data_IF_620291256017
#
_entry.id   IF_620291256017
#
_cell.length_a   1.000
_cell.length_b   1.000
_cell.length_c   1.000
_cell.angle_alpha   90.00
_cell.angle_beta   90.00
_cell.angle_gamma   90.00
#
_symmetry.space_group_name_H-M   'P 1'
#
loop_
_entity.id
_entity.type
_entity.pdbx_description
1 polymer ?
#
# COMPACT_ATOMS: atom_id res chain seq x y z
N UNK A 1 1.74 -4.78 -0.45
CA UNK A 1 0.38 -5.70 -0.09
C UNK A 1 0.44 -7.20 -0.59
N UNK A 2 -0.03 -7.67 -1.64
CA UNK A 2 -0.04 -8.90 -2.45
C UNK A 2 1.11 -9.24 -3.01
N UNK A 3 2.22 -8.77 -2.95
CA UNK A 3 3.68 -9.39 -3.25
C UNK A 3 4.20 -10.32 -1.57
N UNK A 4 3.60 -9.38 -0.90
CA UNK A 4 3.92 -9.70 0.74
C UNK A 4 3.39 -10.97 0.81
N UNK A 5 1.83 -10.99 1.18
CA UNK A 5 0.67 -12.13 0.57
C UNK A 5 1.51 -13.42 0.19
N UNK A 6 2.03 -13.32 -1.03
CA UNK A 6 2.60 -14.16 -1.94
C UNK A 6 3.96 -14.81 -1.49
N UNK A 7 4.96 -14.17 -0.49
CA UNK A 7 5.65 -14.51 0.13
C UNK A 7 5.27 -14.74 1.54
N UNK A 8 4.12 -14.57 2.29
CA UNK A 8 4.00 -15.31 3.16
C UNK A 8 3.60 -16.19 2.66
N UNK A 9 2.62 -16.90 1.96
CA UNK A 9 2.28 -18.18 1.39
C UNK A 9 3.57 -19.26 0.59
N UNK A 10 4.22 -18.82 0.17
CA UNK A 10 5.08 -19.81 -0.58
C UNK A 10 6.88 -19.35 -0.16
N UNK A 11 7.40 -18.78 0.44
CA UNK A 11 8.34 -18.32 0.63
C UNK A 11 8.55 -17.17 -0.79
N UNK A 12 8.14 -16.91 -1.49
CA UNK A 12 8.95 -16.39 -2.71
C UNK A 12 7.96 -15.07 -2.65
N UNK A 13 9.29 -13.85 -3.24
CA UNK A 13 8.33 -12.77 -3.13
C UNK A 13 8.08 -12.18 -4.79
N UNK A 14 7.36 -12.18 -5.79
CA UNK A 14 7.11 -11.74 -6.86
C UNK A 14 7.50 -10.55 -7.09
N UNK A 15 7.24 -9.60 -8.31
CA UNK A 15 7.17 -8.35 -9.09
C UNK A 15 6.02 -9.00 -9.76
N UNK A 16 5.06 -8.10 -9.34
CA UNK A 16 3.70 -7.73 -9.99
C UNK A 16 3.94 -6.63 -10.71
N UNK A 17 2.38 -6.17 -11.83
CA UNK A 17 2.60 -5.74 -12.92
C UNK A 17 1.57 -4.17 -12.12
N UNK A 18 2.14 -3.31 -11.78
CA UNK A 18 1.86 -2.09 -11.40
C UNK A 18 1.32 -1.26 -12.86
N UNK A 19 1.62 -2.12 -13.88
CA UNK A 19 1.07 -1.26 -15.30
C UNK A 19 0.10 -1.78 -15.51
N UNK A 20 -0.29 -3.06 -15.61
CA UNK A 20 -1.79 -3.47 -15.72
C UNK A 20 -2.58 -2.91 -15.18
N UNK A 21 -2.36 -2.74 -13.63
CA UNK A 21 -3.67 -2.02 -12.39
C UNK A 21 -3.41 -0.94 -13.57
N UNK A 22 -2.46 0.44 -13.67
CA UNK A 22 -2.53 1.66 -14.39
C UNK A 22 -3.48 1.27 -15.57
N UNK A 23 -3.47 0.22 -16.17
CA UNK A 23 -3.53 0.17 -17.58
C UNK A 23 -5.27 0.14 -17.40
N UNK A 24 -5.52 -1.27 -17.06
CA UNK A 24 -6.82 -2.05 -17.20
C UNK A 24 -8.15 -2.02 -16.07
N UNK A 25 -7.36 -1.09 -14.71
CA UNK A 25 -8.63 -0.98 -13.45
C UNK A 25 -9.84 0.14 -13.67
N UNK A 26 -9.85 0.44 -14.79
CA UNK A 26 -10.96 1.83 -14.97
C UNK A 26 -11.90 2.09 -14.27
N UNK A 27 -12.26 -0.05 -14.39
CA UNK A 27 -13.79 -0.06 -14.18
C UNK A 27 -13.93 -0.48 -12.32
N UNK A 28 -12.75 -0.46 -12.21
CA UNK A 28 -12.75 -0.28 -10.45
C UNK A 28 -12.33 1.15 -9.63
N UNK A 29 -13.02 2.34 -10.11
CA UNK A 29 -12.37 3.26 -10.01
C UNK A 29 -10.90 3.92 -10.18
N UNK A 30 -10.39 2.96 -10.58
CA UNK A 30 -8.77 3.94 -10.85
C UNK A 30 -8.50 4.74 -11.96
N UNK A 31 -7.44 5.65 -12.23
CA UNK A 31 -8.03 6.27 -12.71
C UNK A 31 -6.71 6.65 -13.86
N UNK A 32 -5.93 5.57 -13.90
CA UNK A 32 -4.41 5.21 -14.25
C UNK A 32 -3.03 6.02 -13.70
N UNK A 33 -2.97 6.86 -14.20
CA UNK A 33 -1.68 8.13 -13.68
C UNK A 33 -2.53 9.25 -12.44
N UNK A 34 -4.06 9.62 -12.53
CA UNK A 34 -4.45 10.29 -12.15
C UNK A 34 -4.66 10.31 -10.84
N UNK A 35 -5.41 9.12 -10.43
CA UNK A 35 -5.59 8.60 -9.32
C UNK A 35 -6.00 7.32 -8.92
N UNK A 36 -6.14 6.52 -7.71
CA UNK A 36 -6.36 5.25 -7.65
C UNK A 36 -6.79 5.04 -6.14
N UNK A 37 -6.85 3.79 -5.78
CA UNK A 37 -7.84 3.08 -4.25
C UNK A 37 -6.89 2.04 -4.76
N UNK A 38 -6.58 1.24 -3.20
CA UNK A 38 -5.99 -0.03 -3.08
C UNK A 38 -6.81 -0.87 -3.11
N UNK A 39 -8.03 -0.48 -2.22
CA UNK A 39 -9.34 -1.32 -2.48
C UNK A 39 -9.85 -1.32 -4.08
N UNK A 40 -10.08 -0.17 -4.79
CA UNK A 40 -10.35 -0.72 -6.46
C UNK A 40 -9.28 -1.52 -7.20
N UNK A 41 -8.16 -1.60 -6.42
CA UNK A 41 -6.48 -1.83 -7.25
C UNK A 41 -6.85 -3.56 -6.82
N UNK A 42 -7.52 -3.68 -5.86
CA UNK A 42 -7.73 -5.46 -5.25
C UNK A 42 -8.86 -6.14 -5.40
N UNK A 43 -10.22 -5.01 -5.89
CA UNK A 43 -11.14 -5.69 -6.44
C UNK A 43 -10.95 -6.11 -8.17
N UNK A 44 -10.26 -4.84 -8.94
CA UNK A 44 -9.22 -5.75 -9.97
C UNK A 44 -8.82 -6.69 -9.99
N UNK A 45 -7.92 -6.94 -9.15
CA UNK A 45 -6.93 -8.08 -9.23
C UNK A 45 -7.62 -9.48 -9.06
N UNK A 46 -8.88 -9.65 -7.86
CA UNK A 46 -9.69 -10.37 -7.25
C UNK A 46 -10.38 -10.93 -8.89
N UNK A 47 -10.88 -9.67 -9.48
CA UNK A 47 -11.74 -10.41 -10.47
C UNK A 47 -10.99 -10.69 -11.39
N UNK A 48 -9.47 -10.14 -12.61
CA UNK A 48 -9.04 -10.54 -13.46
C UNK A 48 -7.84 -11.15 -13.34
N UNK A 49 -6.88 -11.34 -11.82
CA UNK A 49 -5.87 -11.61 -11.20
C UNK A 49 -4.79 -10.76 -11.36
N UNK A 50 -3.80 -10.75 -11.26
CA UNK A 50 -2.49 -9.67 -12.10
C UNK A 50 -1.49 -10.82 -12.71
N UNK A 51 -0.44 -10.34 -13.82
CA UNK A 51 0.19 -10.86 -14.17
C UNK A 51 2.01 -10.34 -13.46
N UNK A 52 2.96 -11.08 -13.62
CA UNK A 52 4.13 -10.56 -13.56
C UNK A 52 4.82 -9.37 -14.30
N UNK A 53 5.62 -8.66 -13.28
CA UNK A 53 6.29 -6.98 -14.21
C UNK A 53 6.96 -7.60 -14.94
N UNK A 54 7.51 -8.72 -15.43
CA UNK A 54 7.85 -9.45 -16.58
C UNK A 54 7.30 -9.32 -17.94
N UNK A 55 6.05 -9.93 -17.49
CA UNK A 55 5.16 -10.00 -18.53
C UNK A 55 4.61 -8.72 -19.31
N UNK A 56 4.16 -7.58 -18.04
CA UNK A 56 3.76 -6.39 -18.43
C UNK A 56 4.75 -5.35 -17.62
N UNK A 57 6.00 -4.80 -18.45
CA UNK A 57 6.48 -3.62 -17.58
C UNK A 57 6.16 -2.56 -17.66
N UNK A 58 6.67 -1.80 -16.43
CA UNK A 58 6.18 -0.40 -16.05
C UNK A 58 6.65 0.72 -16.89
N UNK A 59 6.14 1.64 -17.54
CA UNK A 59 6.21 2.95 -18.84
C UNK A 59 5.72 4.18 -18.10
N UNK A 60 5.49 4.23 -16.87
CA UNK A 60 5.67 5.69 -15.91
C UNK A 60 4.14 6.18 -16.52
N UNK A 61 3.21 6.04 -17.00
CA UNK A 61 2.45 6.47 -18.26
C UNK A 61 1.26 5.20 -18.33
N UNK A 62 -0.11 6.03 -18.47
CA UNK A 62 -1.27 5.48 -18.80
C UNK A 62 -1.38 4.91 -20.00
N UNK A 63 -1.16 3.47 -20.57
CA UNK A 63 -1.87 3.25 -21.54
C UNK A 63 -2.63 2.60 -22.01
N UNK A 64 -3.24 1.74 -23.32
CA UNK A 64 -4.17 0.90 -23.35
C UNK A 64 -4.09 -0.52 -22.74
N UNK A 65 -5.06 -1.23 -22.23
CA UNK A 65 -4.98 -2.31 -21.15
C UNK A 65 -4.83 -3.29 -22.37
N UNK A 66 -3.19 -4.46 -22.05
CA UNK A 66 -3.36 -5.25 -23.29
C UNK A 66 -3.64 -6.75 -23.05
N UNK A 67 -4.99 -6.96 -23.07
CA UNK A 67 -5.93 -8.21 -23.01
C UNK A 67 -5.46 -9.27 -23.42
N UNK A 68 -4.33 -9.16 -24.36
CA UNK A 68 -3.98 -10.69 -24.74
C UNK A 68 -2.66 -10.87 -23.43
N UNK A 69 -2.37 -10.04 -22.62
CA UNK A 69 -1.15 -10.73 -22.17
C UNK A 69 -2.10 -10.60 -20.87
N UNK A 70 -3.46 -10.02 -20.34
CA UNK A 70 -3.95 -10.32 -19.11
C UNK A 70 -4.55 -11.24 -19.10
N UNK A 71 -5.20 -11.86 -20.28
CA UNK A 71 -5.66 -12.91 -19.92
C UNK A 71 -4.93 -14.50 -20.08
N UNK A 72 -3.66 -13.97 -20.47
CA UNK A 72 -2.67 -15.50 -20.38
C UNK A 72 -2.86 -15.97 -18.91
N UNK A 73 -3.10 -16.76 -18.52
CA UNK A 73 -3.00 -17.76 -17.11
C UNK A 73 -1.57 -17.79 -17.15
N UNK A 74 -1.21 -18.39 -18.11
CA UNK A 74 0.11 -18.66 -17.94
C UNK A 74 1.75 -17.63 -17.19
N UNK A 75 0.96 -16.08 -17.56
CA UNK A 75 1.78 -15.27 -17.18
C UNK A 75 1.11 -14.89 -15.45
N UNK A 76 0.13 -15.35 -15.34
CA UNK A 76 -0.43 -14.60 -14.20
C UNK A 76 0.02 -15.31 -12.42
N UNK A 77 0.55 -14.21 -11.84
CA UNK A 77 0.52 -14.85 -10.71
C UNK A 77 -0.50 -14.80 -9.33
N UNK A 78 -1.62 -13.83 -9.68
CA UNK A 78 -2.78 -14.59 -9.34
C UNK A 78 -3.18 -14.33 -10.30
N UNK A 79 -4.58 -15.81 -10.33
CA UNK A 79 -5.76 -16.13 -11.61
C UNK A 79 -7.02 -15.08 -10.86
N UNK A 80 -7.89 -14.81 -11.54
CA UNK A 80 -9.29 -14.61 -11.34
C UNK A 80 -10.07 -15.57 -10.58
N UNK A 81 -10.56 -15.04 -8.98
CA UNK A 81 -11.12 -15.84 -8.43
C UNK A 81 -10.00 -16.31 -6.87
N UNK A 82 -8.51 -15.85 -7.31
CA UNK A 82 -7.56 -16.22 -5.82
C UNK A 82 -7.69 -15.47 -4.71
N UNK A 83 -8.18 -13.79 -4.81
CA UNK A 83 -8.50 -13.31 -3.56
C UNK A 83 -10.19 -13.33 -3.97
N UNK A 84 -10.86 -13.73 -2.93
CA UNK A 84 -11.98 -14.00 -2.31
C UNK A 84 -12.70 -12.92 -2.04
N UNK A 85 -13.73 -12.53 -1.82
CA UNK A 85 -14.24 -11.48 -0.93
C UNK A 85 -14.09 -11.24 0.48
N UNK A 86 -13.69 -13.00 1.17
CA UNK A 86 -13.65 -12.69 2.55
C UNK A 86 -12.05 -12.36 2.79
N UNK A 87 -11.24 -12.23 1.96
CA UNK A 87 -9.74 -11.92 2.14
C UNK A 87 -9.13 -10.27 1.82
N UNK A 88 -10.44 -9.71 1.12
CA UNK A 88 -10.61 -8.38 1.26
C UNK A 88 -11.08 -7.79 2.75
N UNK A 89 -9.78 -7.39 3.35
CA UNK A 89 -10.46 -6.70 5.01
C UNK A 89 -9.87 -5.28 5.07
N UNK A 90 -11.10 -4.59 4.58
CA UNK A 90 -11.12 -3.31 4.71
C UNK A 90 -11.07 -2.08 6.09
N UNK A 91 -10.81 -1.43 6.59
CA UNK A 91 -10.69 -1.04 8.08
C UNK A 91 -11.33 0.32 8.00
N UNK A 92 -12.44 0.83 8.78
CA UNK A 92 -12.69 1.81 8.62
C UNK A 92 -11.41 2.79 8.94
N UNK A 93 -11.95 4.31 8.85
CA UNK A 93 -11.26 5.25 10.07
C UNK A 93 -11.59 5.03 11.48
N UNK A 94 -9.87 4.47 12.00
CA UNK A 94 -10.28 4.55 13.61
C UNK A 94 -9.02 5.50 14.16
N UNK A 95 -8.89 4.76 14.90
CA UNK A 95 -7.47 5.78 16.12
C UNK A 95 -6.31 5.00 15.17
N UNK A 96 -4.56 5.66 15.34
CA UNK A 96 -3.55 4.94 14.53
C UNK A 96 -3.16 3.52 15.77
N UNK A 97 -3.37 3.81 16.51
CA UNK A 97 -3.24 2.53 17.57
C UNK A 97 -4.32 1.70 16.74
N UNK A 98 -4.91 1.41 16.91
CA UNK A 98 -6.01 0.18 16.56
C UNK A 98 -6.00 -0.04 15.08
N UNK A 99 -5.64 0.80 13.88
CA UNK A 99 -4.98 0.26 12.94
C UNK A 99 -3.84 -0.79 12.99
N UNK A 100 -2.85 -0.36 13.99
CA UNK A 100 -1.77 -1.05 14.22
C UNK A 100 -1.87 -2.49 15.08
N UNK A 101 -2.80 -2.66 15.39
CA UNK A 101 -3.15 -4.27 15.53
C UNK A 101 -3.15 -5.43 15.22
N UNK A 102 -3.66 -4.84 13.22
CA UNK A 102 -3.79 -5.41 12.13
C UNK A 102 -2.52 -5.67 11.74
N UNK A 103 -1.49 -5.17 12.18
CA UNK A 103 -0.16 -5.62 11.45
C UNK A 103 0.86 -6.66 11.92
N UNK A 104 0.04 -7.35 12.70
CA UNK A 104 0.20 -8.97 13.44
C UNK A 104 -0.50 -9.50 12.67
N UNK A 105 -1.71 -9.81 11.62
CA UNK A 105 -1.87 -10.09 10.65
C UNK A 105 -1.43 -9.97 9.28
N UNK A 106 -0.62 -9.12 8.97
CA UNK A 106 0.37 -8.40 7.64
C UNK A 106 -0.26 -7.03 7.35
N UNK A 107 1.17 -7.08 6.46
CA UNK A 107 0.96 -5.06 6.30
C UNK A 107 -0.22 -4.30 5.76
N UNK A 108 -0.67 -3.07 5.82
CA UNK A 108 -1.75 -2.33 5.98
C UNK A 108 -1.20 -1.41 4.63
N UNK A 109 -2.49 -1.17 4.15
CA UNK A 109 -2.37 -0.26 2.79
C UNK A 109 -3.14 1.05 3.21
N UNK A 110 -2.21 2.13 3.61
CA UNK A 110 -3.17 3.25 4.20
C UNK A 110 -2.75 4.87 3.37
N UNK A 111 -3.52 5.63 3.68
CA UNK A 111 -2.75 6.86 2.86
C UNK A 111 -2.29 7.50 4.07
N UNK A 112 -1.44 8.51 3.35
CA UNK A 112 -1.00 9.78 3.70
C UNK A 112 -1.05 11.32 3.05
N UNK A 113 -1.01 12.22 4.19
CA UNK A 113 -0.47 13.40 3.10
C UNK A 113 0.83 13.95 3.08
N UNK A 114 1.38 13.65 1.36
CA UNK A 114 2.80 14.25 1.05
C UNK A 114 3.10 15.40 1.35
N UNK A 115 2.15 16.71 1.02
CA UNK A 115 2.01 17.91 0.54
C UNK A 115 3.46 18.63 1.35
N UNK A 116 3.82 18.46 2.77
CA UNK A 116 4.46 19.10 3.52
C UNK A 116 6.31 18.86 2.63
N UNK A 117 6.71 19.67 2.74
CA UNK A 117 8.18 19.78 2.19
C UNK A 117 9.49 18.59 2.99
N UNK A 118 8.99 18.76 4.06
CA UNK A 118 10.00 17.87 4.76
C UNK A 118 9.60 16.17 4.59
N UNK A 119 8.54 15.51 3.88
CA UNK A 119 8.27 14.64 3.17
C UNK A 119 8.89 13.99 2.33
N UNK A 120 8.91 14.94 1.57
CA UNK A 120 10.05 15.61 -0.15
C UNK A 120 10.95 14.90 -0.04
N UNK A 121 11.76 15.94 1.13
CA UNK A 121 13.28 15.32 1.36
C UNK A 121 13.72 15.00 1.84
N UNK A 122 12.86 14.04 3.08
CA UNK A 122 13.02 13.29 3.84
C UNK A 122 13.90 12.47 3.51
N UNK A 123 15.15 11.95 4.32
CA UNK A 123 16.55 11.21 4.14
C UNK A 123 16.86 10.19 5.58
N UNK A 124 16.09 10.51 6.46
CA UNK A 124 16.09 9.95 7.94
C UNK A 124 15.49 10.29 8.97
N UNK A 125 15.39 9.72 10.36
CA UNK A 125 15.33 10.00 11.60
C UNK A 125 13.81 10.07 11.86
N UNK A 126 13.07 10.54 12.42
CA UNK A 126 11.55 10.51 12.73
C UNK A 126 10.77 11.99 12.17
N UNK A 127 10.03 11.68 11.36
CA UNK A 127 9.10 12.39 10.81
C UNK A 127 7.92 13.31 12.08
N UNK A 128 8.18 14.03 12.45
CA UNK A 128 7.45 14.98 13.51
C UNK A 128 7.27 16.58 13.65
N UNK A 129 6.41 16.87 14.40
CA UNK A 129 6.51 18.20 14.47
C UNK A 129 5.79 19.93 13.13
N UNK A 130 5.50 19.28 12.53
CA UNK A 130 4.97 19.96 10.78
C UNK A 130 3.66 19.96 10.97
N UNK A 131 2.61 21.05 10.43
CA UNK A 131 1.28 21.23 9.63
C UNK A 131 1.84 20.15 8.37
N UNK A 132 0.37 18.99 8.80
CA UNK A 132 -0.23 18.31 7.33
C UNK A 132 -1.11 19.36 6.62
N UNK A 133 -1.64 20.20 5.89
CA UNK A 133 -2.44 20.99 5.25
C UNK A 133 -3.29 20.12 4.33
N UNK A 134 -4.42 19.49 4.97
CA UNK A 134 -5.69 18.56 3.74
C UNK A 134 -5.26 17.25 3.44
N UNK A 135 -5.84 16.39 3.40
CA UNK A 135 -6.33 15.21 3.14
C UNK A 135 -4.70 14.37 2.63
N UNK A 136 -4.78 13.16 2.62
CA UNK A 136 -3.86 12.26 2.45
C UNK A 136 -4.43 12.30 0.36
N UNK A 137 -2.77 11.90 0.44
CA UNK A 137 -3.36 12.38 -1.20
C UNK A 137 -1.94 11.14 -2.12
N UNK A 138 -1.49 10.18 -0.94
CA UNK A 138 -0.69 9.40 -1.25
C UNK A 138 -0.83 7.67 -0.43
N UNK A 139 -1.00 6.73 -1.55
CA UNK A 139 -1.07 5.58 -1.06
C UNK A 139 0.53 4.70 -0.32
N UNK A 140 0.58 4.58 0.86
CA UNK A 140 1.88 3.81 1.03
C UNK A 140 1.95 2.38 2.25
N UNK A 141 2.41 1.51 2.01
CA UNK A 141 2.35 0.44 3.06
C UNK A 141 2.92 0.28 4.42
N UNK A 142 1.86 0.33 5.07
CA UNK A 142 2.54 0.29 6.51
C UNK A 142 3.38 -1.06 7.11
N UNK A 143 4.28 -1.03 7.19
CA UNK A 143 5.00 -2.80 7.52
C UNK A 143 5.36 -2.56 8.76
N UNK A 144 5.31 -2.14 9.59
CA UNK A 144 5.30 -2.03 11.07
C UNK A 144 5.29 -0.53 11.91
N UNK A 145 5.97 -1.46 13.30
CA UNK A 145 6.07 0.02 14.34
C UNK A 145 7.34 -0.30 15.22
N UNK A 146 7.09 0.38 15.96
CA UNK A 146 8.54 0.10 17.64
C UNK A 146 8.54 1.72 17.94
N UNK A 147 9.85 1.25 18.63
CA UNK A 147 10.50 2.55 19.37
C UNK A 147 11.57 2.66 19.32
N UNK A 148 11.67 4.39 18.44
CA UNK A 148 13.37 4.82 19.01
C UNK A 148 13.80 4.18 20.23
N UNK A 149 14.80 3.68 20.48
CA UNK A 149 15.52 3.85 21.36
C UNK A 149 15.98 4.63 22.18
N UNK A 150 16.50 5.34 20.97
CA UNK A 150 17.49 6.78 21.11
C UNK A 150 17.08 7.52 21.54
N UNK A 151 15.59 8.18 20.99
CA UNK A 151 15.02 9.29 21.22
C UNK A 151 13.67 9.15 22.40
N UNK A 152 13.36 7.46 22.83
CA UNK A 152 11.92 6.94 23.65
C UNK A 152 10.97 7.11 22.61
N UNK A 153 11.24 7.80 21.40
CA UNK A 153 9.74 7.81 20.78
C UNK A 153 9.50 7.11 19.73
N UNK A 154 7.71 6.80 19.97
CA UNK A 154 6.78 5.46 19.12
C UNK A 154 6.83 6.01 17.98
N UNK A 155 6.87 5.13 17.03
CA UNK A 155 7.03 5.50 15.59
C UNK A 155 6.56 4.57 15.11
N UNK A 156 6.08 4.53 13.43
CA UNK A 156 5.64 3.86 12.24
C UNK A 156 6.17 3.54 11.19
N UNK A 157 6.57 2.52 10.80
CA UNK A 157 7.21 2.37 9.58
C UNK A 157 6.50 2.27 8.19
N UNK A 158 6.28 3.20 7.30
CA UNK A 158 5.76 2.91 5.81
C UNK A 158 6.97 2.67 4.90
N UNK A 159 6.74 2.18 4.16
CA UNK A 159 7.59 1.97 2.77
C UNK A 159 6.38 3.03 2.02
N UNK A 160 7.41 3.66 0.98
CA UNK A 160 7.26 4.34 0.25
C UNK A 160 7.33 3.86 -1.40
N UNK A 161 7.04 4.35 -2.46
CA UNK A 161 7.21 3.81 -3.64
C UNK A 161 7.77 4.90 -4.83
N UNK A 162 8.83 5.86 -3.91
CA UNK A 162 9.55 6.87 -4.61
C UNK A 162 10.98 6.08 -4.79
N UNK A 163 11.51 4.77 -4.70
CA UNK A 163 12.56 4.72 -4.73
C UNK A 163 13.27 4.49 -3.43
N UNK A 164 14.74 3.54 -3.37
CA UNK A 164 15.53 3.74 -2.32
C UNK A 164 16.19 4.53 -2.19
N UNK A 165 16.39 5.72 -2.95
CA UNK A 165 17.39 7.12 -2.77
C UNK A 165 16.62 8.12 -2.03
N UNK A 166 15.21 7.59 -1.78
CA UNK A 166 14.26 8.38 -0.58
C UNK A 166 14.33 7.86 0.59
N UNK A 167 14.62 8.89 2.09
CA UNK A 167 14.32 8.50 2.92
C UNK A 167 15.27 7.05 3.29
N UNK A 168 15.15 6.38 4.28
CA UNK A 168 15.77 5.49 5.00
C UNK A 168 15.93 4.11 3.61
N UNK A 169 16.17 3.75 3.15
CA UNK A 169 15.79 3.15 1.83
C UNK A 169 14.45 2.91 1.41
N UNK A 170 13.60 3.66 0.88
CA UNK A 170 12.52 3.74 0.35
C UNK A 170 11.52 4.07 1.75
N UNK A 171 12.20 3.90 3.01
CA UNK A 171 11.31 3.66 4.54
C UNK A 171 11.46 4.46 4.92
N UNK A 172 10.18 5.57 5.44
CA UNK A 172 10.25 6.11 6.47
C UNK A 172 10.14 5.99 8.17
N UNK A 173 10.01 6.87 9.00
CA UNK A 173 9.94 6.76 10.66
C UNK A 173 9.09 7.93 10.97
N UNK A 174 7.76 7.58 11.05
CA UNK A 174 6.76 8.36 11.47
C UNK A 174 6.67 8.45 12.84
N UNK A 175 6.17 9.49 13.23
CA UNK A 175 5.63 9.50 14.99
C UNK A 175 4.63 8.78 14.90
N UNK A 176 4.46 8.56 15.85
CA UNK A 176 2.98 7.56 16.60
C UNK A 176 2.41 8.15 17.95
N UNK A 177 1.31 9.11 18.05
CA UNK A 177 0.82 9.50 18.96
C UNK A 177 -0.24 8.82 19.56
N UNK A 178 0.05 8.31 20.28
CA UNK A 178 -1.02 7.12 21.24
C UNK A 178 -1.96 8.05 21.47
N UNK A 179 -2.18 9.03 21.75
CA UNK A 179 -3.71 9.96 21.74
C UNK A 179 -4.03 10.73 20.39
N UNK A 180 -3.45 10.17 19.56
CA UNK A 180 -4.11 10.75 17.98
C UNK A 180 -5.68 10.15 18.23
N UNK A 181 -6.30 11.14 17.81
CA UNK A 181 -8.24 10.83 17.76
C UNK A 181 -8.42 9.88 16.60
N UNK A 182 -9.59 9.36 16.55
CA UNK A 182 -9.73 8.51 15.64
C UNK A 182 -9.80 9.63 14.31
N UNK A 183 -9.39 8.54 13.11
CA UNK A 183 -9.09 9.23 11.47
C UNK A 183 -7.91 10.65 11.92
N UNK A 184 -7.30 10.29 12.39
CA UNK A 184 -5.91 11.50 12.63
C UNK A 184 -4.48 10.66 12.60
N UNK A 185 -3.37 10.99 13.27
CA UNK A 185 -1.77 10.55 13.13
C UNK A 185 -1.43 11.49 12.17
N UNK A 186 -0.07 11.18 12.34
CA UNK A 186 0.81 12.11 11.62
C UNK A 186 0.71 12.23 9.92
N UNK A 187 0.16 13.61 9.62
CA UNK A 187 -0.46 13.62 7.89
C UNK A 187 -1.42 12.68 8.11
N UNK A 188 -2.18 12.80 9.24
CA UNK A 188 -3.61 12.22 8.56
C UNK A 188 -3.88 10.68 7.89
N UNK A 189 -2.85 9.77 8.30
CA UNK A 189 -2.48 8.82 8.19
C UNK A 189 -3.50 7.85 8.00
N UNK A 190 -4.53 7.66 9.56
CA UNK A 190 -5.38 6.63 9.70
C UNK A 190 -6.68 7.58 9.25
N UNK A 191 -7.09 8.58 8.43
CA UNK A 191 -8.32 9.33 7.96
C UNK A 191 -8.79 8.44 7.16
N UNK A 192 -8.11 7.77 6.01
CA UNK A 192 -9.28 6.99 5.19
C UNK A 192 -9.38 5.39 5.38
N UNK A 193 -8.71 4.89 6.81
CA UNK A 193 -8.89 4.07 7.42
C UNK A 193 -7.44 3.18 6.65
N UNK A 194 -7.76 1.49 6.54
CA UNK A 194 -6.64 0.85 5.60
C UNK A 194 -7.69 -0.46 5.08
N UNK A 195 -6.83 -0.73 4.35
CA UNK A 195 -6.77 -2.09 3.91
C UNK A 195 -6.14 -3.05 3.74
N UNK A 196 -6.06 -4.38 3.62
CA UNK A 196 -4.97 -5.30 3.94
C UNK A 196 -6.13 -6.42 3.14
N UNK A 197 -4.83 -7.44 3.05
CA UNK A 197 -5.33 -9.07 2.14
C UNK A 197 -5.32 -9.69 3.01
N UNK A 198 -5.68 -11.40 3.50
CA UNK A 198 -5.34 -12.52 4.16
C UNK A 198 -5.44 -13.10 2.95
N UNK A 199 -4.78 -13.61 2.49
CA UNK A 199 -4.76 -15.19 1.68
C UNK A 199 -4.53 -16.13 2.97
N UNK A 200 -5.84 -16.26 2.89
CA UNK A 200 -6.28 -18.14 3.43
C UNK A 200 -6.00 -18.65 2.65
N UNK A 201 -4.71 -19.64 2.06
CA UNK A 201 -4.45 -20.64 0.99
C UNK A 201 -6.07 -21.31 0.68
N UNK A 202 -6.31 -21.11 -0.75
CA UNK A 202 -6.67 -22.32 -1.33
C UNK A 202 -5.95 -23.58 -1.46
N UNK A 203 -6.21 -24.63 0.11
CA UNK A 203 -5.24 -25.98 0.10
C UNK A 203 -5.50 -26.66 -1.11
#
# INVERSE_FOLDING_TARGET
LLETAVWEAEGTLPKLSVQQIIDCSREEGNEGCDAGSALGTLQYVSKNGVVASQSYPYTARAGTCKKQIVSDRSKQIYQPGDIGPGDLITLEPRRLDQLLLHLQEGPLSIAVNTKPANWKSYKGGILEGFPCDGPPDHAVLLVGYGVDKAKGKRQVKPENSWGTSWGENGYARIIRDPEAKIGSGFCNMAQLGAVRVTLVHPT
#
